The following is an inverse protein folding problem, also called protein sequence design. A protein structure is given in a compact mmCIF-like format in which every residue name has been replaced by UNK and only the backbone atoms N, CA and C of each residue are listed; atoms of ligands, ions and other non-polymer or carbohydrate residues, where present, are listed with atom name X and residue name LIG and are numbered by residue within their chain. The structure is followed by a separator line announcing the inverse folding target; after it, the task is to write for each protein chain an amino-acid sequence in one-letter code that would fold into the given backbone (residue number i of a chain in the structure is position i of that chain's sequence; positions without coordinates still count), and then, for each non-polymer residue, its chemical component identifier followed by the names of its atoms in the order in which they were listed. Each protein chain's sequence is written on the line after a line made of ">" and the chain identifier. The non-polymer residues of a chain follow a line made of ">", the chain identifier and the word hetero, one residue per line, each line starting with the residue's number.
data_IF_786874930718
#
_entry.id   IF_786874930718
#
_cell.length_a   1.000
_cell.length_b   1.000
_cell.length_c   1.000
_cell.angle_alpha   90.00
_cell.angle_beta   90.00
_cell.angle_gamma   90.00
#
_symmetry.space_group_name_H-M   'P 1'
#
loop_
_entity.id
_entity.type
_entity.pdbx_description
1 polymer ?
#
# COMPACT_ATOMS: atom_id res chain seq x y z
N UNK A 1 15.82 -22.52 -11.24
CA UNK A 1 14.60 -22.33 -10.98
C UNK A 1 14.59 -20.89 -10.55
N UNK A 2 14.06 -20.11 -11.80
CA UNK A 2 13.98 -18.82 -11.69
C UNK A 2 12.55 -18.38 -10.87
N UNK A 3 12.92 -17.46 -10.21
CA UNK A 3 11.34 -17.05 -9.02
C UNK A 3 10.86 -16.07 -10.31
N UNK A 4 9.78 -17.05 -10.84
CA UNK A 4 9.16 -15.96 -11.48
C UNK A 4 7.80 -16.24 -11.11
N UNK A 5 6.95 -14.35 -10.72
CA UNK A 5 5.92 -14.22 -9.68
C UNK A 5 4.60 -14.79 -10.63
N UNK A 6 4.46 -14.80 -11.60
CA UNK A 6 3.21 -15.54 -12.00
C UNK A 6 3.17 -17.14 -12.27
N UNK A 7 4.15 -17.16 -11.95
CA UNK A 7 3.90 -19.09 -11.47
C UNK A 7 3.77 -18.91 -10.17
N UNK A 8 4.49 -18.29 -9.60
CA UNK A 8 4.34 -18.37 -8.02
C UNK A 8 2.80 -18.00 -7.54
N UNK A 9 2.38 -17.26 -8.22
CA UNK A 9 0.93 -16.35 -8.05
C UNK A 9 -0.33 -17.63 -8.54
N UNK A 10 -0.09 -18.13 -9.65
CA UNK A 10 -0.73 -19.15 -10.38
C UNK A 10 -0.69 -20.65 -9.21
N UNK A 11 0.75 -20.83 -8.66
CA UNK A 11 0.62 -22.12 -8.35
C UNK A 11 -0.28 -21.84 -6.37
N UNK A 12 -0.40 -20.20 -5.90
CA UNK A 12 -1.02 -20.10 -4.95
C UNK A 12 -2.61 -20.56 -5.02
N UNK A 13 -2.70 -20.29 -6.15
CA UNK A 13 -4.67 -20.43 -6.70
C UNK A 13 -4.50 -21.61 -6.92
N UNK A 14 -3.59 -22.79 -7.08
CA UNK A 14 -3.62 -23.78 -7.34
C UNK A 14 -4.21 -24.20 -8.92
N UNK A 15 -4.20 -22.75 -9.72
CA UNK A 15 -4.60 -23.37 -11.14
C UNK A 15 -3.25 -24.03 -11.89
N UNK A 16 -4.01 -25.02 -12.95
CA UNK A 16 -2.83 -25.46 -14.21
C UNK A 16 -2.72 -24.15 -14.95
N UNK A 17 -1.85 -24.30 -16.06
CA UNK A 17 -1.18 -22.62 -16.89
C UNK A 17 -2.24 -22.97 -18.13
N UNK A 18 -3.17 -23.75 -18.13
CA UNK A 18 -4.49 -23.80 -19.28
C UNK A 18 -5.12 -22.94 -18.44
N UNK A 19 -5.70 -23.37 -17.12
CA UNK A 19 -6.62 -22.79 -15.99
C UNK A 19 -6.22 -21.22 -16.04
N UNK A 20 -5.20 -20.87 -16.40
CA UNK A 20 -5.06 -19.39 -16.16
C UNK A 20 -4.90 -18.56 -17.24
N UNK A 21 -4.40 -19.51 -18.18
CA UNK A 21 -4.89 -19.09 -19.65
C UNK A 21 -6.01 -18.53 -20.54
N UNK A 22 -7.21 -19.40 -19.38
CA UNK A 22 -8.53 -19.11 -19.89
C UNK A 22 -9.42 -17.91 -19.02
N UNK A 23 -8.69 -17.76 -17.78
CA UNK A 23 -9.00 -16.71 -16.95
C UNK A 23 -8.61 -15.18 -17.62
N UNK A 24 -7.22 -15.08 -18.27
CA UNK A 24 -6.68 -14.13 -19.24
C UNK A 24 -7.05 -14.24 -19.93
N UNK A 25 -7.57 -14.83 -20.78
CA UNK A 25 -7.81 -14.86 -22.35
C UNK A 25 -6.71 -14.92 -23.13
N UNK A 26 -5.89 -16.25 -22.75
CA UNK A 26 -4.63 -16.54 -24.08
C UNK A 26 -4.59 -17.83 -24.17
N UNK A 27 -3.40 -18.12 -24.37
CA UNK A 27 -3.37 -19.44 -24.62
C UNK A 27 -1.99 -20.21 -23.35
N UNK A 28 -2.44 -21.74 -23.04
CA UNK A 28 -1.35 -21.94 -22.44
C UNK A 28 0.04 -22.15 -22.56
N UNK A 29 0.53 -22.17 -24.32
CA UNK A 29 1.47 -21.61 -24.24
C UNK A 29 2.07 -20.15 -24.16
N UNK A 30 1.27 -19.42 -24.13
CA UNK A 30 1.31 -18.11 -23.76
C UNK A 30 1.88 -18.01 -22.21
N UNK A 31 1.44 -18.99 -21.38
CA UNK A 31 1.48 -18.38 -20.09
C UNK A 31 2.51 -19.48 -19.70
N UNK A 32 3.06 -20.36 -20.38
CA UNK A 32 4.30 -21.20 -20.23
C UNK A 32 5.38 -20.34 -20.54
N UNK A 33 5.58 -19.52 -21.91
CA UNK A 33 6.47 -18.45 -22.23
C UNK A 33 6.49 -17.38 -21.16
N UNK A 34 5.35 -16.95 -20.36
CA UNK A 34 5.44 -15.62 -19.79
C UNK A 34 6.32 -16.07 -18.45
N UNK A 35 5.91 -17.47 -18.36
CA UNK A 35 6.47 -18.03 -16.73
C UNK A 35 8.16 -18.67 -16.58
N UNK A 36 8.27 -18.37 -17.98
CA UNK A 36 9.96 -19.24 -18.10
C UNK A 36 10.66 -17.86 -19.09
N UNK A 37 9.91 -16.72 -19.83
CA UNK A 37 10.70 -15.46 -19.72
C UNK A 37 10.09 -14.13 -19.47
N UNK A 38 10.02 -14.05 -17.94
CA UNK A 38 9.69 -12.47 -17.56
C UNK A 38 8.98 -11.90 -18.28
N UNK A 39 10.24 -10.92 -19.13
CA UNK A 39 10.92 -9.81 -19.61
C UNK A 39 9.99 -9.94 -20.63
N UNK A 40 9.32 -10.57 -21.50
CA UNK A 40 8.60 -10.94 -22.60
C UNK A 40 6.65 -11.14 -22.65
N UNK A 41 6.48 -10.18 -21.60
CA UNK A 41 4.75 -10.14 -21.55
C UNK A 41 4.33 -8.85 -21.85
N UNK A 42 3.05 -9.45 -23.01
CA UNK A 42 2.66 -8.08 -23.70
C UNK A 42 1.95 -7.10 -22.45
N UNK A 43 1.71 -5.98 -23.03
CA UNK A 43 0.81 -5.36 -21.97
C UNK A 43 -0.53 -5.23 -21.93
N UNK A 44 -1.01 -5.90 -22.58
CA UNK A 44 -2.83 -6.38 -22.38
C UNK A 44 -3.07 -7.37 -21.60
N UNK A 45 -2.15 -8.56 -21.08
CA UNK A 45 -1.94 -9.86 -20.32
C UNK A 45 -1.37 -9.55 -19.42
N UNK A 46 -0.45 -8.31 -19.11
CA UNK A 46 0.30 -7.97 -17.99
C UNK A 46 -0.66 -7.49 -17.36
N UNK A 47 -1.81 -6.69 -17.54
CA UNK A 47 -3.10 -5.51 -16.78
C UNK A 47 -3.58 -6.88 -16.38
N UNK A 48 -4.39 -7.72 -17.65
CA UNK A 48 -5.32 -8.88 -17.10
C UNK A 48 -4.58 -9.99 -15.91
N UNK A 49 -3.13 -9.86 -16.07
CA UNK A 49 -2.52 -11.35 -14.74
C UNK A 49 -2.82 -10.18 -13.83
N UNK A 50 -2.09 -8.77 -13.58
CA UNK A 50 -2.66 -8.26 -12.63
C UNK A 50 -3.89 -8.05 -11.62
N UNK A 51 -5.00 -7.97 -12.56
CA UNK A 51 -6.20 -8.29 -12.17
C UNK A 51 -6.82 -9.00 -11.36
N UNK A 52 -6.34 -10.17 -12.14
CA UNK A 52 -6.88 -11.25 -11.96
C UNK A 52 -6.13 -11.85 -10.33
N UNK A 53 -4.93 -11.94 -10.15
CA UNK A 53 -3.94 -11.66 -8.96
C UNK A 53 -4.49 -10.35 -8.03
N UNK A 54 -4.63 -9.44 -8.40
CA UNK A 54 -5.06 -8.41 -7.08
C UNK A 54 -3.85 -7.59 -6.94
N UNK A 55 -2.48 -7.60 -8.05
CA UNK A 55 -1.41 -7.15 -7.56
C UNK A 55 -0.88 -5.96 -8.07
N UNK A 56 0.10 -4.76 -8.00
CA UNK A 56 0.61 -4.17 -9.05
C UNK A 56 1.42 -4.87 -10.63
N UNK A 57 1.75 -4.37 -11.13
CA UNK A 57 2.49 -4.69 -12.41
C UNK A 57 3.88 -4.72 -11.91
N UNK A 58 4.18 -3.93 -10.94
CA UNK A 58 5.73 -3.80 -10.63
C UNK A 58 6.07 -5.38 -9.76
N UNK A 59 4.80 -5.59 -9.14
CA UNK A 59 5.16 -6.77 -8.12
C UNK A 59 5.20 -7.99 -9.25
N UNK A 60 4.78 -8.04 -10.43
CA UNK A 60 4.99 -9.40 -11.08
C UNK A 60 5.94 -9.31 -12.26
N UNK A 61 6.37 -8.08 -12.26
CA UNK A 61 7.72 -7.52 -13.15
C UNK A 61 9.03 -7.77 -11.96
N UNK A 62 8.85 -8.13 -10.98
CA UNK A 62 9.40 -7.99 -9.84
C UNK A 62 10.83 -6.63 -9.74
N UNK A 63 9.99 -5.43 -10.07
CA UNK A 63 10.47 -4.11 -9.94
C UNK A 63 10.22 -3.76 -7.91
N UNK A 64 8.85 -4.55 -7.44
CA UNK A 64 8.77 -4.69 -5.97
C UNK A 64 8.56 -5.90 -5.66
N UNK A 65 9.39 -6.15 -4.48
CA UNK A 65 8.63 -7.06 -3.67
C UNK A 65 7.38 -7.08 -3.11
N UNK A 66 6.98 -5.84 -2.82
CA UNK A 66 5.99 -5.47 -2.07
C UNK A 66 4.24 -6.06 -2.70
N UNK A 67 4.15 -7.36 -2.06
CA UNK A 67 2.81 -7.86 -2.87
C UNK A 67 1.40 -7.37 -2.37
N UNK A 68 1.17 -5.88 -2.48
CA UNK A 68 -0.32 -4.84 -2.39
C UNK A 68 -1.10 -4.99 -3.56
N UNK A 69 -2.17 -4.49 -3.09
CA UNK A 69 -3.56 -4.97 -3.75
C UNK A 69 -3.45 -3.48 -4.45
N UNK A 70 -4.13 -3.22 -5.63
CA UNK A 70 -4.62 -1.80 -6.18
C UNK A 70 -4.96 -0.91 -5.26
N UNK A 71 -6.20 -1.10 -4.20
CA UNK A 71 -6.48 -0.47 -3.18
C UNK A 71 -5.31 -0.10 -2.44
N UNK A 72 -4.62 -0.83 -1.97
CA UNK A 72 -3.39 -0.40 -0.84
C UNK A 72 -2.40 0.42 -1.32
N UNK A 73 -2.60 0.43 -2.79
CA UNK A 73 -0.97 0.89 -3.62
C UNK A 73 -2.11 2.27 -3.89
N UNK A 74 -3.03 2.27 -4.03
CA UNK A 74 -3.99 3.48 -4.07
C UNK A 74 -4.20 4.56 -2.85
N UNK A 75 -4.34 3.65 -1.61
CA UNK A 75 -4.23 4.59 -0.17
C UNK A 75 -2.44 4.93 0.23
N UNK A 76 -1.94 4.42 -0.31
CA UNK A 76 -0.47 4.52 0.26
C UNK A 76 -0.31 5.83 -0.81
N UNK A 77 -0.40 5.94 -1.62
CA UNK A 77 0.16 6.98 -2.76
C UNK A 77 -0.57 8.41 -2.31
N UNK A 78 -2.11 8.14 -2.17
CA UNK A 78 -2.77 9.33 -1.57
C UNK A 78 -2.36 9.65 -0.33
N UNK A 79 -1.06 8.89 0.48
CA UNK A 79 -1.03 9.48 2.39
C UNK A 79 0.02 9.91 1.89
N UNK A 80 0.81 9.22 1.09
CA UNK A 80 2.43 9.89 0.19
C UNK A 80 2.49 11.38 -0.16
N UNK A 81 1.15 11.34 -1.31
CA UNK A 81 0.90 12.65 -2.04
C UNK A 81 0.57 13.83 -0.54
N UNK A 82 -0.18 13.44 -0.20
CA UNK A 82 -0.71 14.26 1.69
C UNK A 82 0.78 14.75 1.92
N UNK A 83 1.26 13.97 2.52
CA UNK A 83 2.65 14.37 3.54
C UNK A 83 3.78 14.64 1.90
N UNK A 84 3.97 14.69 0.78
CA UNK A 84 5.39 14.73 0.06
C UNK A 84 5.89 15.97 0.15
N UNK A 85 5.17 17.60 -0.01
CA UNK A 85 5.93 18.29 0.72
C UNK A 85 6.49 18.80 2.19
N UNK A 86 5.32 17.73 2.54
CA UNK A 86 6.20 18.75 4.24
C UNK A 86 7.69 17.56 4.06
N UNK A 87 7.54 16.34 3.51
CA UNK A 87 8.64 15.34 3.48
C UNK A 87 9.93 16.04 3.27
N UNK A 88 9.36 16.93 2.01
CA UNK A 88 10.66 17.15 0.99
C UNK A 88 11.00 18.30 2.24
N UNK A 89 10.24 19.17 2.47
CA UNK A 89 10.98 20.32 2.87
C UNK A 89 11.96 20.27 4.20
N UNK A 90 11.07 18.51 5.17
CA UNK A 90 11.39 18.91 6.60
C UNK A 90 13.35 18.24 5.72
N UNK A 91 13.16 17.49 5.37
CA UNK A 91 14.74 16.67 4.37
C UNK A 91 15.64 17.85 4.31
N UNK A 92 14.98 18.97 3.69
CA UNK A 92 15.95 19.86 3.26
C UNK A 92 16.34 21.23 4.42
N UNK A 93 15.70 21.25 5.49
CA UNK A 93 16.47 21.29 6.85
C UNK A 93 17.42 21.22 7.40
N UNK A 94 18.09 21.88 8.10
CA UNK A 94 19.70 21.70 9.05
C UNK A 94 18.80 20.74 9.92
N UNK A 95 19.87 19.63 10.87
CA UNK A 95 19.64 19.14 11.39
C UNK A 95 18.57 19.48 12.98
N UNK A 96 19.79 20.89 13.38
CA UNK A 96 19.07 21.30 14.40
C UNK A 96 17.35 21.58 14.21
N UNK A 97 16.94 22.40 12.73
CA UNK A 97 15.94 22.75 12.84
C UNK A 97 14.49 21.79 12.57
N UNK A 98 15.52 20.34 12.20
CA UNK A 98 14.49 19.30 12.11
C UNK A 98 14.49 18.78 13.40
N UNK A 99 15.31 18.74 14.57
CA UNK A 99 15.08 18.48 15.69
C UNK A 99 13.97 19.19 16.28
N UNK A 100 14.15 20.49 16.17
CA UNK A 100 13.04 21.72 16.35
C UNK A 100 11.99 21.52 16.22
N UNK A 101 11.36 20.79 14.78
CA UNK A 101 10.14 20.90 14.18
C UNK A 101 9.40 19.82 15.03
N UNK A 102 10.24 18.30 15.29
CA UNK A 102 10.14 17.14 16.02
C UNK A 102 9.51 17.63 17.19
N UNK A 103 9.71 18.49 18.22
CA UNK A 103 9.70 18.76 19.33
C UNK A 103 8.20 19.40 19.11
N UNK A 104 7.96 20.40 18.34
CA UNK A 104 7.02 21.19 18.33
C UNK A 104 6.07 20.18 17.71
N UNK A 105 6.14 19.24 16.73
CA UNK A 105 4.92 18.52 16.43
C UNK A 105 4.63 17.59 17.66
N UNK A 106 5.63 16.92 18.33
CA UNK A 106 5.46 16.23 20.03
C UNK A 106 4.53 17.01 20.47
N UNK A 107 4.50 18.47 20.95
CA UNK A 107 4.02 19.66 21.77
C UNK A 107 2.65 19.16 21.38
N UNK A 108 2.34 19.72 20.38
CA UNK A 108 0.95 19.79 19.39
C UNK A 108 0.34 18.79 19.36
N UNK A 109 0.82 17.41 19.46
CA UNK A 109 -0.01 16.13 19.69
C UNK A 109 -0.49 16.07 21.06
N UNK A 110 0.59 16.50 22.20
CA UNK A 110 0.24 16.16 23.19
C UNK A 110 -1.08 17.54 23.64
N UNK A 111 -0.71 18.45 23.52
CA UNK A 111 -1.83 19.61 23.44
C UNK A 111 -3.30 19.18 23.26
N UNK A 112 -3.30 18.25 21.88
CA UNK A 112 -4.47 17.93 21.80
C UNK A 112 -5.35 17.29 22.27
N UNK A 113 -3.94 15.73 23.40
CA UNK A 113 -4.60 15.11 24.13
C UNK A 113 -5.48 15.65 25.27
N UNK A 114 -4.04 16.68 25.89
CA UNK A 114 -5.05 17.39 27.17
C UNK A 114 -6.59 18.19 26.75
N UNK A 115 -6.53 18.28 25.75
CA UNK A 115 -7.68 19.67 25.66
C UNK A 115 -9.18 18.23 25.14
N UNK A 116 -8.60 17.18 24.90
CA UNK A 116 -9.88 16.04 24.53
C UNK A 116 -10.00 15.26 26.04
N UNK A 117 -9.24 15.25 26.45
CA UNK A 117 -9.28 15.10 28.16
C UNK A 117 -10.37 15.73 29.33
N UNK A 118 -10.00 17.12 29.03
CA UNK A 118 -10.57 18.65 29.33
C UNK A 118 -12.01 18.14 29.27
N UNK A 119 -12.55 18.20 27.97
CA UNK A 119 -13.59 18.03 27.38
C UNK A 119 -14.33 16.83 28.15
N UNK A 120 -13.77 15.37 27.97
CA UNK A 120 -14.46 14.30 28.76
C UNK A 120 -14.86 14.22 30.07
N UNK A 121 -13.83 15.16 30.73
CA UNK A 121 -13.84 14.88 32.49
C UNK A 121 -15.45 16.43 32.93
N UNK A 122 -15.20 17.58 31.87
CA UNK A 122 -16.68 18.18 32.37
C UNK A 122 -17.97 17.73 31.85
N UNK A 123 -18.01 16.51 30.92
CA UNK A 123 -19.45 15.47 30.68
C UNK A 123 -19.64 14.77 31.53
N UNK A 124 -18.65 14.18 31.95
CA UNK A 124 -18.95 13.40 33.12
C UNK A 124 -19.18 13.76 34.22
N UNK A 125 -18.47 15.48 34.71
CA UNK A 125 -18.96 16.42 36.28
C UNK A 125 -20.81 16.41 35.51
N UNK A 126 -21.20 17.43 34.30
CA UNK A 126 -21.88 17.61 34.15
C UNK A 126 -23.24 16.71 34.35
N UNK A 127 -22.76 15.30 33.61
CA UNK A 127 -23.83 14.10 34.27
C UNK A 127 -24.61 13.72 35.27
N UNK A 128 -23.30 13.66 36.25
CA UNK A 128 -23.68 13.31 37.93
C UNK A 128 -23.77 14.73 38.33
N UNK A 129 -24.15 15.52 38.38
CA UNK A 129 -25.05 17.09 38.54
C UNK A 129 -26.07 17.07 37.91
N UNK A 130 -26.59 16.38 37.24
CA UNK A 130 -27.82 16.42 36.68
C UNK A 130 -29.20 15.29 36.95
N UNK A 131 -28.20 14.19 38.05
CA UNK A 131 -29.09 12.94 38.49
C UNK A 131 -29.33 13.63 40.51
N UNK A 132 -29.22 14.80 40.28
CA UNK A 132 -29.48 15.28 41.70
C UNK A 132 -30.31 16.51 42.26
#
# INVERSE_FOLDING_TARGET
>A
MENNRIRELRKNLSLSQEALAEKIGTTQQAVSRMENNANDIPSDLLIEISKQFNVTTDYILGISDVKRDYNGQYRMNQEMDRCYDIVIRYQNLTEVNQKTLRCILERLEQAQKESGEASAKEERKNAESSNM
#
